data_IF_502277226007
#
_entry.id   IF_502277226007
#
_cell.length_a   1.000
_cell.length_b   1.000
_cell.length_c   1.000
_cell.angle_alpha   90.00
_cell.angle_beta   90.00
_cell.angle_gamma   90.00
#
_symmetry.space_group_name_H-M   'P 1'
#
loop_
_entity.id
_entity.type
_entity.pdbx_description
1 polymer ?
#
# COMPACT_ATOMS: atom_id res chain seq x y z
N UNK A 1 52.46 -22.15 14.91
CA UNK A 1 52.14 -20.48 14.95
C UNK A 1 50.99 -20.51 13.55
N UNK A 2 51.19 -20.47 12.19
CA UNK A 2 50.86 -19.91 10.98
C UNK A 2 49.07 -21.34 11.18
N UNK A 3 49.05 -22.55 11.61
CA UNK A 3 47.43 -23.14 12.13
C UNK A 3 46.39 -22.26 12.01
N UNK A 4 47.11 -21.49 13.98
CA UNK A 4 46.53 -20.97 14.63
C UNK A 4 46.21 -19.60 14.17
N UNK A 5 46.65 -18.29 13.21
CA UNK A 5 46.76 -17.94 12.76
C UNK A 5 45.51 -18.03 11.73
N UNK A 6 45.32 -18.90 11.19
CA UNK A 6 44.81 -19.00 10.35
C UNK A 6 42.80 -20.02 11.03
N UNK A 7 43.18 -20.31 11.99
CA UNK A 7 41.92 -20.64 12.78
C UNK A 7 41.27 -19.38 13.58
N UNK A 8 42.25 -18.71 13.90
CA UNK A 8 41.64 -17.35 14.16
C UNK A 8 40.81 -16.64 13.46
N UNK A 9 41.66 -16.58 12.51
CA UNK A 9 41.25 -15.21 11.05
C UNK A 9 39.59 -16.17 10.34
N UNK A 10 39.78 -17.11 10.22
CA UNK A 10 38.51 -18.04 9.69
C UNK A 10 37.48 -18.06 10.71
N UNK A 11 37.54 -18.34 12.33
CA UNK A 11 36.36 -18.21 13.39
C UNK A 11 36.10 -16.96 13.25
N UNK A 12 36.71 -15.82 12.90
CA UNK A 12 36.54 -14.13 12.96
C UNK A 12 36.14 -14.64 12.04
N UNK A 13 35.94 -14.04 10.73
CA UNK A 13 35.47 -13.92 9.73
C UNK A 13 33.96 -14.59 9.53
N UNK A 14 34.23 -16.14 9.64
CA UNK A 14 33.20 -16.72 9.24
C UNK A 14 31.77 -16.77 10.32
N UNK A 15 32.24 -15.98 11.71
CA UNK A 15 31.88 -15.61 12.79
C UNK A 15 30.84 -14.34 12.57
N UNK A 16 31.86 -13.27 11.89
CA UNK A 16 31.15 -11.94 11.54
C UNK A 16 29.91 -11.89 10.65
N UNK A 17 30.04 -12.91 9.31
CA UNK A 17 29.31 -13.48 8.11
C UNK A 17 28.28 -14.35 8.57
N UNK A 18 28.20 -14.85 9.66
CA UNK A 18 27.14 -15.78 10.23
C UNK A 18 26.18 -14.91 11.09
N UNK A 19 26.71 -13.65 11.39
CA UNK A 19 25.92 -12.62 12.53
C UNK A 19 25.45 -11.41 11.22
N UNK A 20 25.89 -11.68 9.86
CA UNK A 20 25.58 -10.56 8.95
C UNK A 20 24.28 -9.87 8.43
N UNK A 21 23.40 -11.70 8.64
CA UNK A 21 21.86 -11.24 8.30
C UNK A 21 20.73 -10.92 9.22
N UNK A 22 21.74 -10.98 10.32
CA UNK A 22 20.84 -10.25 11.47
C UNK A 22 20.60 -9.16 11.17
N UNK A 23 21.47 -7.82 11.18
CA UNK A 23 21.77 -7.07 10.97
C UNK A 23 21.64 -5.95 9.70
N UNK A 24 21.65 -6.98 8.87
CA UNK A 24 21.64 -6.10 7.13
C UNK A 24 21.06 -7.33 6.80
N UNK A 25 19.72 -7.71 5.83
CA UNK A 25 19.06 -8.94 5.65
C UNK A 25 19.22 -8.80 4.29
N UNK A 26 20.50 -9.69 3.35
CA UNK A 26 20.98 -9.39 2.35
C UNK A 26 19.99 -9.80 1.13
N UNK A 27 18.32 -10.65 1.42
CA UNK A 27 17.65 -11.90 1.22
C UNK A 27 16.53 -11.22 1.28
N UNK A 28 15.66 -10.61 0.70
CA UNK A 28 13.81 -10.40 1.01
C UNK A 28 13.13 -11.42 1.53
N UNK A 29 13.65 -13.15 1.29
CA UNK A 29 13.31 -14.03 2.20
C UNK A 29 14.01 -14.58 3.15
N UNK A 30 12.70 -14.66 4.19
CA UNK A 30 13.61 -15.30 5.58
C UNK A 30 14.28 -16.42 5.66
N UNK A 31 13.91 -17.51 4.43
CA UNK A 31 14.46 -19.12 4.27
C UNK A 31 16.14 -18.55 4.10
N UNK A 32 16.11 -17.35 2.67
CA UNK A 32 17.16 -17.36 2.29
C UNK A 32 18.93 -16.95 3.36
N UNK A 33 18.01 -15.47 4.11
CA UNK A 33 18.76 -15.71 5.07
C UNK A 33 19.01 -16.55 6.09
N UNK A 34 18.15 -17.33 6.58
CA UNK A 34 18.30 -18.79 7.42
C UNK A 34 19.23 -19.95 7.09
N UNK A 35 19.19 -19.87 5.72
CA UNK A 35 20.08 -20.89 4.88
C UNK A 35 21.50 -20.74 5.23
N UNK A 36 21.94 -19.12 4.10
CA UNK A 36 23.04 -18.70 4.68
C UNK A 36 23.81 -18.79 5.73
N UNK A 37 22.51 -17.76 7.13
CA UNK A 37 23.48 -17.84 8.44
C UNK A 37 23.69 -19.42 8.95
N UNK A 38 22.88 -20.17 8.86
CA UNK A 38 23.16 -21.64 8.96
C UNK A 38 24.49 -22.17 8.32
N UNK A 39 24.95 -21.94 7.39
CA UNK A 39 25.76 -22.59 6.66
C UNK A 39 27.21 -21.79 7.03
N UNK A 40 27.20 -20.75 7.17
CA UNK A 40 28.17 -19.76 7.39
C UNK A 40 28.32 -20.19 9.27
N UNK A 41 27.33 -19.90 9.92
CA UNK A 41 27.91 -21.13 11.44
C UNK A 41 28.46 -22.63 11.09
N UNK A 42 27.80 -23.25 10.51
CA UNK A 42 28.57 -24.50 10.41
C UNK A 42 30.06 -24.14 9.77
N UNK A 43 30.44 -23.51 9.27
CA UNK A 43 32.07 -22.85 8.81
C UNK A 43 32.66 -22.76 9.89
N UNK A 44 32.19 -21.51 11.03
CA UNK A 44 33.05 -21.06 11.83
C UNK A 44 32.86 -22.34 12.70
N UNK A 45 32.41 -23.35 13.24
CA UNK A 45 32.20 -24.37 14.01
C UNK A 45 33.54 -25.26 13.99
N UNK A 46 33.71 -25.37 12.43
CA UNK A 46 35.26 -25.85 12.44
C UNK A 46 36.10 -25.00 12.52
N UNK A 47 36.22 -24.29 12.32
CA UNK A 47 37.27 -23.29 12.68
C UNK A 47 37.95 -23.22 14.28
N UNK A 48 36.77 -22.95 14.45
CA UNK A 48 36.10 -22.81 16.53
C UNK A 48 37.14 -24.22 16.77
N UNK A 49 36.43 -25.72 16.78
CA UNK A 49 37.21 -26.96 17.19
C UNK A 49 38.22 -27.23 16.51
N UNK A 50 39.11 -26.72 15.34
CA UNK A 50 39.96 -26.44 14.91
C UNK A 50 41.35 -25.85 16.25
N UNK A 51 40.91 -24.82 16.03
CA UNK A 51 41.52 -23.36 17.21
C UNK A 51 41.55 -24.53 18.92
N UNK A 52 40.51 -24.96 19.04
CA UNK A 52 40.84 -25.90 20.37
C UNK A 52 41.66 -27.13 20.61
N UNK A 53 41.88 -27.83 19.26
CA UNK A 53 42.67 -28.86 19.09
C UNK A 53 43.78 -28.52 18.82
N UNK A 54 44.23 -27.37 19.01
CA UNK A 54 45.82 -26.59 19.08
C UNK A 54 46.05 -26.16 20.30
N UNK A 55 44.96 -25.80 21.23
CA UNK A 55 45.24 -25.48 22.76
C UNK A 55 44.99 -26.77 23.49
N UNK A 56 44.37 -27.58 23.23
CA UNK A 56 44.10 -28.86 23.88
C UNK A 56 45.06 -30.09 23.50
N UNK A 57 45.44 -31.14 24.36
CA UNK A 57 46.77 -32.02 24.27
C UNK A 57 45.79 -33.02 23.58
N UNK A 58 46.28 -33.34 22.14
CA UNK A 58 45.33 -34.54 21.54
C UNK A 58 46.08 -35.86 21.72
N UNK A 59 46.86 -35.84 22.50
CA UNK A 59 47.74 -37.31 22.62
C UNK A 59 46.78 -38.17 23.95
N UNK A 60 46.36 -37.67 24.84
CA UNK A 60 44.93 -37.85 25.38
C UNK A 60 43.85 -38.67 24.60
N UNK A 61 43.48 -39.66 24.79
CA UNK A 61 42.44 -40.51 24.09
C UNK A 61 40.89 -39.62 24.54
N UNK A 62 40.62 -39.85 25.94
CA UNK A 62 39.66 -39.04 26.51
C UNK A 62 39.22 -37.15 25.91
N UNK A 63 40.65 -36.43 25.75
CA UNK A 63 39.87 -35.33 25.27
C UNK A 63 40.09 -35.58 23.48
N UNK A 64 39.64 -36.63 23.19
CA UNK A 64 39.80 -36.41 21.46
C UNK A 64 38.45 -36.28 21.60
N UNK A 65 37.92 -37.81 22.86
CA UNK A 65 36.09 -38.37 22.75
C UNK A 65 35.70 -36.73 23.47
N UNK A 66 35.81 -35.94 24.41
CA UNK A 66 35.34 -34.88 24.44
C UNK A 66 35.46 -33.96 23.60
N UNK A 67 35.84 -33.40 22.54
CA UNK A 67 36.22 -32.55 21.33
C UNK A 67 35.43 -33.38 20.45
N UNK A 68 34.99 -34.41 20.09
CA UNK A 68 33.99 -35.04 18.87
C UNK A 68 32.46 -34.75 19.75
N UNK A 69 31.72 -35.01 20.65
CA UNK A 69 31.16 -35.24 21.83
C UNK A 69 30.65 -33.57 21.80
N UNK A 70 31.96 -32.88 21.79
CA UNK A 70 31.43 -31.46 21.59
C UNK A 70 31.25 -30.86 20.67
N UNK A 71 32.34 -30.90 19.47
CA UNK A 71 31.69 -30.99 18.09
C UNK A 71 30.68 -31.13 17.50
N UNK A 72 29.80 -32.33 18.08
CA UNK A 72 28.70 -32.91 17.57
C UNK A 72 27.32 -32.17 18.19
N UNK A 73 27.61 -32.06 19.48
CA UNK A 73 26.75 -30.69 20.02
C UNK A 73 26.66 -29.52 19.42
N UNK A 74 28.18 -28.46 19.20
CA UNK A 74 27.55 -27.36 18.96
C UNK A 74 27.24 -27.47 17.00
N UNK A 75 27.62 -28.55 16.29
CA UNK A 75 27.18 -28.66 14.96
C UNK A 75 25.17 -28.52 14.91
N UNK A 76 24.57 -28.80 16.02
CA UNK A 76 23.54 -29.17 16.11
C UNK A 76 22.52 -27.88 16.62
N UNK A 77 23.73 -27.28 17.83
CA UNK A 77 22.77 -26.40 18.83
C UNK A 77 23.21 -24.97 18.07
N UNK A 78 24.10 -24.47 17.88
CA UNK A 78 24.70 -22.79 17.11
C UNK A 78 23.67 -23.05 15.72
N UNK A 79 23.90 -23.47 14.94
CA UNK A 79 22.69 -23.53 13.73
C UNK A 79 21.72 -23.34 14.11
N UNK A 80 21.00 -24.03 14.72
CA UNK A 80 19.17 -24.38 15.35
C UNK A 80 19.20 -23.47 15.82
N UNK A 81 20.05 -22.69 16.54
CA UNK A 81 19.25 -21.29 17.46
C UNK A 81 19.98 -19.75 16.29
N UNK A 82 21.02 -19.98 15.84
CA UNK A 82 21.09 -18.94 14.85
C UNK A 82 20.06 -18.76 13.47
N UNK A 83 19.63 -19.81 13.47
CA UNK A 83 18.60 -20.11 12.78
C UNK A 83 17.18 -19.86 12.90
N UNK A 84 17.10 -20.13 13.80
CA UNK A 84 15.84 -19.44 15.17
C UNK A 84 15.60 -18.22 15.31
N UNK A 85 16.86 -17.31 15.46
CA UNK A 85 17.17 -16.19 15.49
C UNK A 85 17.07 -15.06 14.37
N UNK A 86 17.59 -15.71 13.40
CA UNK A 86 17.03 -15.20 11.98
C UNK A 86 15.99 -15.10 11.53
N UNK A 87 15.42 -16.38 11.77
CA UNK A 87 14.23 -16.34 11.44
C UNK A 87 13.10 -15.99 11.79
N UNK A 88 13.27 -15.20 13.21
CA UNK A 88 12.71 -14.74 13.98
C UNK A 88 12.79 -13.19 13.80
N UNK A 89 13.83 -12.66 13.27
CA UNK A 89 14.29 -11.45 12.92
C UNK A 89 13.55 -11.21 11.32
N UNK A 90 13.93 -12.28 11.07
CA UNK A 90 13.37 -12.27 9.37
C UNK A 90 11.63 -11.76 9.44
N UNK A 91 11.20 -12.47 10.41
CA UNK A 91 9.74 -12.29 9.95
C UNK A 91 9.09 -11.28 11.21
N UNK A 92 9.64 -10.80 12.13
CA UNK A 92 9.59 -9.39 12.76
C UNK A 92 9.72 -8.55 12.03
N UNK A 93 10.21 -8.47 10.65
CA UNK A 93 10.83 -7.18 9.98
C UNK A 93 9.75 -6.89 8.55
N UNK A 94 8.89 -8.35 8.51
CA UNK A 94 7.57 -8.49 7.65
C UNK A 94 6.91 -7.52 8.08
N UNK A 95 6.01 -6.38 7.09
CA UNK A 95 5.44 -5.82 7.13
C UNK A 95 3.68 -6.20 7.32
N UNK A 96 3.57 -7.57 7.48
CA UNK A 96 2.75 -8.44 7.77
C UNK A 96 2.93 -9.34 8.50
N UNK A 97 2.03 -9.63 10.10
CA UNK A 97 2.22 -10.87 10.89
C UNK A 97 1.31 -12.06 10.21
N UNK A 98 1.41 -12.91 9.95
CA UNK A 98 0.60 -14.00 9.97
C UNK A 98 -0.41 -14.09 10.71
N UNK A 99 -1.93 -13.80 10.82
CA UNK A 99 -2.94 -13.36 11.14
C UNK A 99 -3.00 -12.22 10.85
N UNK A 100 -2.10 -11.16 10.75
CA UNK A 100 -2.39 -10.10 10.39
C UNK A 100 -2.85 -10.28 8.55
N UNK A 101 -4.28 -9.90 8.67
CA UNK A 101 -5.32 -9.51 7.00
C UNK A 101 -4.44 -8.68 7.04
N UNK A 102 -3.86 -9.04 5.29
CA UNK A 102 -3.00 -8.11 4.69
C UNK A 102 -4.35 -7.14 4.29
N UNK A 103 -4.47 -5.90 4.78
CA UNK A 103 -5.19 -4.75 4.85
C UNK A 103 -5.91 -4.86 3.35
N UNK A 104 -6.81 -5.62 3.29
CA UNK A 104 -8.23 -5.37 2.61
C UNK A 104 -8.41 -3.84 2.80
N UNK A 105 -8.30 -3.35 1.85
CA UNK A 105 -8.52 -1.79 1.36
C UNK A 105 -9.61 -1.72 2.48
N UNK A 106 -9.95 -1.41 3.48
CA UNK A 106 -10.33 -1.46 4.57
C UNK A 106 -11.72 -1.34 4.19
N UNK A 107 -12.62 -2.46 4.60
CA UNK A 107 -13.79 -2.91 4.58
C UNK A 107 -14.76 -1.75 4.62
N UNK A 108 -15.28 -0.25 4.16
CA UNK A 108 -15.94 0.27 3.66
C UNK A 108 -16.01 1.25 4.89
N UNK A 109 -16.06 1.39 6.07
CA UNK A 109 -16.27 2.23 6.98
C UNK A 109 -14.96 2.95 7.63
N UNK A 110 -13.58 2.73 7.34
CA UNK A 110 -12.21 3.40 7.59
C UNK A 110 -11.91 3.99 6.25
N UNK A 111 -12.35 3.17 5.11
CA UNK A 111 -12.40 4.67 3.57
C UNK A 111 -13.45 5.58 3.74
N UNK A 112 -14.59 5.11 4.43
CA UNK A 112 -15.76 5.88 4.68
C UNK A 112 -15.24 7.09 5.66
N UNK A 113 -14.35 6.76 6.59
CA UNK A 113 -13.87 7.63 7.78
C UNK A 113 -12.76 8.97 6.62
N UNK A 114 -11.78 8.03 6.54
CA UNK A 114 -10.57 8.60 5.62
C UNK A 114 -11.34 9.70 4.60
N UNK A 115 -12.09 9.09 3.44
CA UNK A 115 -13.06 9.97 2.38
C UNK A 115 -13.84 11.10 3.33
N UNK A 116 -14.68 10.46 4.10
CA UNK A 116 -15.30 11.46 4.91
C UNK A 116 -14.44 12.60 5.56
N UNK A 117 -12.68 12.44 5.97
CA UNK A 117 -11.97 13.34 6.47
C UNK A 117 -11.68 14.32 5.30
N UNK A 118 -11.69 14.01 3.77
CA UNK A 118 -10.77 14.24 2.82
C UNK A 118 -12.26 15.26 2.15
N UNK A 119 -13.45 14.70 2.39
CA UNK A 119 -14.69 15.62 1.67
C UNK A 119 -15.62 16.27 3.32
N UNK A 120 -15.00 16.57 4.72
CA UNK A 120 -14.84 17.48 5.58
C UNK A 120 -13.98 18.42 5.17
N UNK A 121 -13.12 18.78 5.00
CA UNK A 121 -11.96 19.75 4.94
C UNK A 121 -12.44 21.04 4.02
N UNK A 122 -13.68 20.07 3.11
CA UNK A 122 -13.93 21.63 2.01
C UNK A 122 -15.23 21.92 2.43
N UNK A 123 -16.22 21.75 3.16
CA UNK A 123 -17.33 22.27 3.75
C UNK A 123 -17.93 22.97 4.93
N UNK A 124 -16.25 23.09 5.91
CA UNK A 124 -16.80 23.74 6.70
C UNK A 124 -16.85 25.94 6.91
N UNK A 125 -17.34 26.17 5.55
CA UNK A 125 -17.04 27.64 5.15
C UNK A 125 -18.61 28.11 4.88
N UNK A 126 -19.61 27.70 5.36
CA UNK A 126 -20.68 28.69 5.38
C UNK A 126 -21.51 28.63 6.05
N UNK A 127 -22.25 29.78 6.75
CA UNK A 127 -23.23 29.58 8.05
C UNK A 127 -24.48 29.95 7.48
N UNK A 128 -25.61 28.76 7.32
CA UNK A 128 -27.15 28.98 7.23
C UNK A 128 -27.91 29.18 8.67
N UNK A 129 -28.80 30.08 8.30
CA UNK A 129 -29.61 30.97 9.20
C UNK A 129 -31.10 30.04 8.05
N UNK A 130 -31.74 30.07 9.25
CA UNK A 130 -33.39 29.59 8.88
C UNK A 130 -34.10 29.73 8.07
N UNK A 131 -35.35 29.76 7.59
CA UNK A 131 -36.83 29.28 8.09
C UNK A 131 -37.44 28.61 6.76
N UNK A 132 -38.60 28.22 7.57
CA UNK A 132 -39.22 27.16 7.39
C UNK A 132 -40.47 26.84 6.57
N UNK A 133 -40.14 27.20 5.51
CA UNK A 133 -41.59 26.21 4.21
C UNK A 133 -40.56 25.53 3.08
N UNK A 134 -39.04 25.36 3.52
CA UNK A 134 -38.36 24.79 2.23
C UNK A 134 -38.62 22.98 2.47
N UNK A 135 -39.16 22.44 3.66
CA UNK A 135 -38.42 21.19 4.09
C UNK A 135 -39.18 20.05 3.09
N UNK A 136 -40.31 20.26 2.74
CA UNK A 136 -40.63 19.03 1.69
C UNK A 136 -40.00 18.71 0.26
N UNK A 137 -39.25 20.35 -0.39
CA UNK A 137 -38.10 20.24 -1.38
C UNK A 137 -36.58 19.80 -1.47
N UNK A 138 -36.50 20.23 0.26
CA UNK A 138 -35.57 20.20 0.78
C UNK A 138 -34.99 18.40 0.94
N UNK A 139 -36.21 18.00 1.45
CA UNK A 139 -35.74 16.43 1.87
C UNK A 139 -35.37 15.05 0.25
N UNK A 140 -36.50 15.76 -0.60
CA UNK A 140 -35.88 15.20 -1.81
C UNK A 140 -34.43 15.54 -2.54
N UNK A 141 -34.15 17.14 -2.77
CA UNK A 141 -32.89 17.64 -2.97
C UNK A 141 -31.78 16.81 -1.71
N UNK A 142 -32.10 16.76 -0.71
CA UNK A 142 -31.20 16.23 -0.03
C UNK A 142 -30.93 14.43 0.29
N UNK A 143 -31.76 13.61 0.31
CA UNK A 143 -31.94 12.34 -0.25
C UNK A 143 -31.37 12.00 -1.60
N UNK A 144 -31.82 12.96 -2.77
CA UNK A 144 -31.32 12.78 -3.97
C UNK A 144 -29.32 13.13 -3.98
N UNK A 145 -28.71 14.03 -3.16
CA UNK A 145 -27.42 14.41 -2.82
C UNK A 145 -26.98 13.37 -1.93
N UNK A 146 -27.54 12.85 -0.95
CA UNK A 146 -27.37 11.62 -0.50
C UNK A 146 -26.50 10.74 -1.23
N UNK A 147 -27.93 10.30 -2.07
CA UNK A 147 -27.62 9.04 -2.83
C UNK A 147 -26.83 9.07 -4.13
N UNK A 148 -26.26 10.35 -4.67
CA UNK A 148 -25.38 10.57 -5.64
C UNK A 148 -23.92 10.64 -4.78
N UNK A 149 -23.54 11.15 -3.78
CA UNK A 149 -22.99 10.90 -2.77
C UNK A 149 -22.25 9.20 -2.50
N UNK A 150 -23.15 9.09 -2.27
CA UNK A 150 -22.82 7.33 -1.94
C UNK A 150 -22.81 6.76 -3.17
N UNK A 151 -23.66 6.89 -4.49
CA UNK A 151 -22.82 6.34 -5.71
C UNK A 151 -21.88 6.83 -6.10
N UNK A 152 -21.24 7.93 -6.24
CA UNK A 152 -20.34 8.10 -6.33
C UNK A 152 -18.92 7.37 -5.56
N UNK A 153 -18.91 7.40 -4.76
CA UNK A 153 -18.44 6.69 -3.53
C UNK A 153 -18.15 5.44 -3.62
N UNK A 154 -19.14 5.07 -3.94
CA UNK A 154 -19.21 3.62 -4.57
C UNK A 154 -18.45 3.38 -5.74
N UNK A 155 -19.14 3.93 -6.77
CA UNK A 155 -17.95 4.27 -7.93
C UNK A 155 -16.46 4.14 -7.68
N UNK A 156 -16.01 5.07 -7.08
CA UNK A 156 -14.33 5.73 -6.53
C UNK A 156 -13.93 4.22 -5.96
N UNK A 157 -14.72 3.47 -5.16
CA UNK A 157 -14.26 2.35 -4.50
C UNK A 157 -14.41 1.31 -5.30
N UNK A 158 -14.77 0.94 -6.28
CA UNK A 158 -15.10 -0.08 -7.16
C UNK A 158 -13.92 0.35 -8.14
N UNK A 159 -13.51 1.74 -8.67
CA UNK A 159 -12.50 1.82 -9.58
C UNK A 159 -11.01 1.14 -8.93
N UNK A 160 -11.02 1.60 -7.44
CA UNK A 160 -9.70 1.18 -7.25
C UNK A 160 -9.45 -0.19 -6.98
N UNK A 161 -10.52 -0.26 -6.29
CA UNK A 161 -10.28 -2.02 -6.10
C UNK A 161 -10.13 -2.99 -7.70
N UNK A 162 -10.70 -2.24 -8.83
CA UNK A 162 -10.34 -3.45 -10.03
C UNK A 162 -8.61 -2.61 -9.92
N UNK A 163 -8.20 -1.74 -10.08
CA UNK A 163 -6.76 -1.09 -10.19
C UNK A 163 -6.29 -1.97 -9.42
N UNK A 164 -6.63 -2.15 -7.79
CA UNK A 164 -5.53 -2.46 -7.16
C UNK A 164 -5.38 -4.15 -7.36
N UNK A 165 -6.35 -4.76 -7.75
CA UNK A 165 -6.89 -6.38 -8.42
C UNK A 165 -5.83 -6.67 -9.53
N UNK A 166 -5.70 -5.60 -10.68
CA UNK A 166 -5.25 -5.55 -12.02
C UNK A 166 -3.60 -5.63 -10.93
N UNK A 167 -3.27 -4.55 -10.49
CA UNK A 167 -2.02 -4.17 -9.98
C UNK A 167 -1.42 -5.82 -9.45
N UNK A 168 -1.75 -6.35 -8.35
CA UNK A 168 -1.95 -7.68 -8.15
C UNK A 168 -1.51 -9.15 -9.02
N UNK A 169 -2.59 -8.97 -9.71
CA UNK A 169 -2.07 -9.95 -10.98
C UNK A 169 -0.83 -9.48 -11.76
N UNK A 170 -0.66 -8.28 -11.99
CA UNK A 170 0.79 -8.18 -12.79
C UNK A 170 2.35 -8.58 -11.51
N UNK A 171 1.58 -7.72 -10.66
CA UNK A 171 2.86 -8.76 -9.54
C UNK A 171 2.94 -10.05 -9.64
N UNK A 172 2.04 -10.86 -9.89
CA UNK A 172 2.36 -12.55 -9.68
C UNK A 172 2.84 -12.74 -10.88
N UNK A 173 2.22 -12.21 -12.15
CA UNK A 173 3.03 -12.50 -13.33
C UNK A 173 4.23 -12.29 -13.32
N UNK A 174 4.65 -11.30 -12.40
CA UNK A 174 6.19 -10.92 -12.87
C UNK A 174 7.35 -11.75 -11.61
N UNK A 175 6.69 -12.96 -11.03
CA UNK A 175 7.22 -13.75 -10.17
C UNK A 175 7.72 -14.70 -10.93
N UNK A 176 8.80 -15.48 -10.63
CA UNK A 176 9.68 -16.77 -11.22
C UNK A 176 8.35 -18.14 -11.41
N UNK A 177 7.71 -18.03 -10.12
CA UNK A 177 6.79 -19.01 -9.83
C UNK A 177 4.90 -18.43 -10.08
N UNK A 178 4.79 -18.83 -11.39
CA UNK A 178 3.89 -18.28 -11.91
C UNK A 178 2.33 -19.24 -11.24
N UNK A 179 1.79 -19.06 -10.53
CA UNK A 179 0.72 -19.27 -10.14
C UNK A 179 -1.05 -18.66 -11.19
N UNK A 180 -1.08 -19.32 -12.29
CA UNK A 180 -2.04 -19.17 -13.13
C UNK A 180 -3.16 -19.36 -12.75
N UNK A 181 -3.77 -19.97 -11.54
CA UNK A 181 -4.68 -20.27 -11.19
C UNK A 181 -5.43 -18.75 -10.30
N UNK A 182 -4.10 -18.07 -9.08
CA UNK A 182 -4.41 -17.32 -8.51
C UNK A 182 -4.58 -15.85 -9.35
N UNK A 183 -3.52 -15.85 -10.64
CA UNK A 183 -3.91 -14.74 -11.12
C UNK A 183 -4.77 -14.48 -11.99
N UNK A 184 -5.24 -16.07 -12.37
CA UNK A 184 -6.81 -15.43 -12.87
C UNK A 184 -8.00 -14.92 -12.65
N UNK A 185 -7.85 -15.68 -11.31
CA UNK A 185 -9.11 -15.04 -10.12
C UNK A 185 -8.96 -13.72 -10.02
N UNK A 186 -7.80 -12.91 -9.67
CA UNK A 186 -7.82 -11.81 -9.74
C UNK A 186 -7.44 -11.24 -10.66
N UNK A 187 -7.82 -11.17 -11.93
CA UNK A 187 -7.95 -10.68 -13.44
C UNK A 187 -9.68 -10.53 -13.67
N UNK A 188 -9.77 -11.56 -13.21
CA UNK A 188 -11.83 -11.88 -12.80
C UNK A 188 -12.39 -11.05 -11.67
N UNK A 189 -12.09 -11.08 -11.00
CA UNK A 189 -12.01 -9.61 -10.03
C UNK A 189 -12.16 -8.31 -10.52
N UNK A 190 -10.63 -7.84 -10.86
CA UNK A 190 -10.31 -6.93 -11.76
C UNK A 190 -11.92 -6.45 -12.69
N UNK A 191 -12.06 -7.20 -13.20
CA UNK A 191 -12.95 -7.21 -14.49
C UNK A 191 -14.51 -6.85 -14.14
N UNK A 192 -14.66 -7.72 -12.64
CA UNK A 192 -16.42 -7.52 -12.43
C UNK A 192 -16.81 -6.20 -11.46
N UNK A 193 -15.45 -5.59 -11.05
CA UNK A 193 -14.99 -4.39 -10.36
C UNK A 193 -14.95 -3.03 -11.21
N UNK A 194 -14.62 -3.42 -11.95
CA UNK A 194 -14.41 -2.24 -13.57
C UNK A 194 -15.80 -2.12 -14.01
N UNK A 195 -16.25 -2.94 -14.30
CA UNK A 195 -17.51 -2.83 -14.97
C UNK A 195 -18.72 -2.37 -13.74
N UNK A 196 -18.48 -2.76 -13.22
CA UNK A 196 -18.96 -2.18 -11.81
C UNK A 196 -19.22 -0.82 -11.90
N UNK A 197 -18.04 -0.13 -11.70
CA UNK A 197 -17.07 0.97 -11.80
C UNK A 197 -17.82 1.96 -12.89
N UNK A 198 -17.62 1.18 -13.83
CA UNK A 198 -18.20 1.51 -15.31
C UNK A 198 -19.69 2.00 -15.21
N UNK A 199 -20.55 1.01 -14.91
CA UNK A 199 -21.66 1.05 -14.54
C UNK A 199 -22.33 1.97 -13.85
N UNK A 200 -21.72 2.66 -12.77
CA UNK A 200 -22.22 3.76 -11.68
C UNK A 200 -21.74 4.58 -12.85
N UNK A 201 -20.44 5.01 -12.74
CA UNK A 201 -20.10 6.23 -13.95
C UNK A 201 -21.10 6.30 -14.89
N UNK A 202 -20.93 5.89 -15.97
CA UNK A 202 -22.28 5.97 -16.73
C UNK A 202 -23.50 6.02 -16.44
N UNK A 203 -24.43 5.73 -15.34
CA UNK A 203 -25.49 5.94 -14.74
C UNK A 203 -25.69 7.62 -14.00
N UNK A 204 -24.35 7.62 -13.48
CA UNK A 204 -23.82 9.11 -12.80
C UNK A 204 -24.16 10.36 -14.07
N UNK A 205 -23.67 9.78 -14.73
CA UNK A 205 -23.31 11.21 -16.12
C UNK A 205 -23.95 11.19 -16.50
N UNK A 206 -25.72 10.16 -16.99
CA UNK A 206 -26.64 10.17 -17.14
C UNK A 206 -27.63 11.12 -16.66
N UNK A 207 -27.45 10.89 -15.33
CA UNK A 207 -28.02 11.39 -14.39
C UNK A 207 -27.88 13.13 -13.95
N UNK A 208 -26.42 13.37 -14.23
CA UNK A 208 -25.55 14.55 -13.67
C UNK A 208 -24.68 14.95 -15.15
N UNK A 209 -24.75 15.47 -16.19
CA UNK A 209 -23.69 15.42 -17.39
C UNK A 209 -22.94 16.41 -17.16
N UNK A 210 -22.83 17.58 -16.14
CA UNK A 210 -22.41 18.77 -16.12
C UNK A 210 -21.36 18.72 -14.49
N UNK A 211 -21.50 17.51 -14.21
CA UNK A 211 -20.93 16.99 -13.01
C UNK A 211 -18.87 16.50 -12.95
N UNK A 212 -18.41 17.62 -12.90
CA UNK A 212 -17.09 17.67 -12.88
C UNK A 212 -16.27 16.55 -12.05
N UNK A 213 -17.00 16.20 -10.77
CA UNK A 213 -16.47 14.83 -10.44
C UNK A 213 -16.38 14.00 -10.72
N UNK A 214 -17.38 13.15 -11.72
CA UNK A 214 -17.56 12.03 -12.70
C UNK A 214 -17.38 12.19 -13.83
N UNK A 215 -17.16 13.00 -14.10
CA UNK A 215 -16.28 13.39 -15.53
C UNK A 215 -14.97 13.02 -15.78
N UNK A 216 -14.40 13.49 -14.57
CA UNK A 216 -13.17 13.54 -13.58
C UNK A 216 -12.69 12.14 -13.42
N UNK A 217 -13.52 11.31 -12.80
CA UNK A 217 -13.48 9.93 -12.12
C UNK A 217 -13.57 9.22 -13.21
N UNK A 218 -14.48 9.44 -14.12
CA UNK A 218 -14.99 8.41 -15.13
C UNK A 218 -13.79 8.19 -16.30
N UNK A 219 -13.20 9.57 -16.38
CA UNK A 219 -11.73 9.54 -17.84
C UNK A 219 -10.55 9.05 -16.79
N UNK A 220 -10.46 8.95 -15.83
CA UNK A 220 -9.58 8.08 -15.05
C UNK A 220 -9.76 7.01 -14.97
N UNK A 221 -11.20 6.57 -15.45
CA UNK A 221 -11.17 4.62 -15.58
C UNK A 221 -10.90 4.34 -16.68
N UNK A 222 -11.45 5.36 -18.06
CA UNK A 222 -11.08 4.81 -18.86
C UNK A 222 -9.72 5.29 -19.30
N UNK A 223 -9.21 5.96 -18.99
CA UNK A 223 -7.61 6.27 -19.35
C UNK A 223 -6.53 4.65 -18.21
N UNK A 224 -7.18 4.46 -17.05
CA UNK A 224 -6.06 4.00 -16.38
C UNK A 224 -6.61 2.14 -16.22
N UNK A 225 -7.24 1.54 -17.42
CA UNK A 225 -7.69 0.60 -17.14
C UNK A 225 -8.19 0.01 -18.47
N UNK A 226 -8.80 0.84 -19.26
CA UNK A 226 -9.35 0.59 -20.82
C UNK A 226 -7.65 1.18 -21.49
N UNK A 227 -7.25 1.98 -21.54
CA UNK A 227 -6.11 2.71 -22.17
C UNK A 227 -7.09 3.69 -23.15
N UNK A 228 -8.39 4.41 -22.97
CA UNK A 228 -8.57 4.68 -23.97
C UNK A 228 -8.58 6.35 -23.69
N UNK A 229 -7.23 6.84 -24.02
CA UNK A 229 -6.57 8.41 -23.35
C UNK A 229 -7.48 9.18 -23.95
N UNK A 230 -7.83 8.77 -25.45
CA UNK A 230 -8.66 10.06 -26.30
C UNK A 230 -9.70 10.55 -25.45
N UNK A 231 -10.78 9.13 -25.08
CA UNK A 231 -12.25 9.65 -24.47
C UNK A 231 -12.22 10.40 -23.40
N UNK A 232 -11.13 10.21 -22.70
CA UNK A 232 -10.37 10.37 -21.41
C UNK A 232 -10.08 11.72 -21.59
N UNK A 233 -9.21 11.71 -22.67
CA UNK A 233 -8.69 14.16 -22.75
C UNK A 233 -10.18 14.45 -23.11
N UNK A 234 -11.02 13.54 -23.77
CA UNK A 234 -12.46 14.50 -24.32
C UNK A 234 -13.14 14.75 -23.00
N UNK A 235 -12.87 13.82 -21.79
CA UNK A 235 -13.91 14.03 -20.59
C UNK A 235 -12.88 15.63 -19.78
N UNK A 236 -12.13 15.12 -19.83
CA UNK A 236 -10.87 16.08 -19.28
C UNK A 236 -11.19 17.77 -19.89
N UNK A 237 -10.79 17.81 -21.05
CA UNK A 237 -11.73 18.95 -21.41
C UNK A 237 -12.97 19.55 -21.05
N UNK A 238 -13.71 18.53 -21.44
CA UNK A 238 -15.53 19.16 -21.20
C UNK A 238 -15.59 19.12 -19.33
N UNK A 239 -14.63 18.69 -18.80
CA UNK A 239 -14.19 18.73 -17.17
C UNK A 239 -14.13 20.18 -16.66
N UNK A 240 -13.10 20.34 -17.29
CA UNK A 240 -12.22 22.11 -17.48
C UNK A 240 -13.23 22.89 -18.29
N UNK A 241 -13.61 22.68 -18.83
CA UNK A 241 -14.51 23.80 -19.60
C UNK A 241 -15.66 24.45 -18.74
N UNK A 242 -16.54 23.51 -18.25
CA UNK A 242 -17.59 23.31 -17.21
C UNK A 242 -16.93 24.23 -15.74
N UNK A 243 -15.79 24.25 -15.49
CA UNK A 243 -15.13 24.27 -14.68
C UNK A 243 -14.81 25.89 -14.67
N UNK A 244 -14.18 26.75 -15.46
CA UNK A 244 -14.21 28.00 -16.17
C UNK A 244 -15.47 28.54 -16.61
N UNK A 245 -16.42 28.22 -17.25
CA UNK A 245 -18.02 28.75 -17.01
C UNK A 245 -18.40 28.97 -15.60
N UNK A 246 -18.10 27.81 -14.91
CA UNK A 246 -18.86 28.16 -13.43
C UNK A 246 -17.77 29.30 -12.97
N UNK A 247 -16.32 29.47 -12.66
CA UNK A 247 -15.96 30.17 -12.63
C UNK A 247 -16.08 31.83 -12.80
N UNK A 248 -16.00 31.95 -13.90
CA UNK A 248 -16.29 33.04 -14.91
C UNK A 248 -18.06 33.91 -14.18
N UNK A 249 -19.08 33.05 -13.95
CA UNK A 249 -20.34 33.00 -13.73
C UNK A 249 -20.49 33.77 -12.19
N UNK A 250 -19.58 33.20 -11.29
CA UNK A 250 -19.15 34.04 -10.03
C UNK A 250 -18.48 35.27 -10.08
N UNK A 251 -17.60 35.32 -11.00
CA UNK A 251 -16.91 36.67 -10.71
C UNK A 251 -17.86 37.61 -11.55
N UNK A 252 -18.66 37.34 -12.49
CA UNK A 252 -19.48 38.44 -12.87
C UNK A 252 -20.66 38.61 -11.64
N UNK A 253 -21.37 37.72 -10.94
CA UNK A 253 -22.11 38.40 -9.87
C UNK A 253 -21.14 38.30 -8.82
N UNK A 254 -20.45 38.54 -8.74
CA UNK A 254 -19.33 39.61 -7.46
C UNK A 254 -19.57 41.02 -7.85
N UNK A 255 -19.46 41.10 -9.24
CA UNK A 255 -19.13 42.49 -9.33
C UNK A 255 -20.70 43.18 -9.63
N UNK A 256 -21.94 42.22 -10.38
CA UNK A 256 -22.75 43.00 -10.35
C UNK A 256 -23.27 43.02 -9.02
N UNK A 257 -23.59 42.52 -7.70
CA UNK A 257 -23.80 42.57 -6.49
C UNK A 257 -22.64 43.93 -5.73
N UNK A 258 -21.20 44.23 -6.16
CA UNK A 258 -20.59 45.17 -5.78
C UNK A 258 -21.06 46.32 -6.60
N UNK A 259 -21.11 46.55 -7.55
CA UNK A 259 -22.07 47.49 -8.84
C UNK A 259 -23.37 48.33 -7.61
N UNK A 260 -24.52 47.22 -7.62
CA UNK A 260 -25.48 47.65 -7.34
C UNK A 260 -25.55 48.09 -5.91
N UNK A 261 -24.60 47.75 -4.76
CA UNK A 261 -24.47 48.10 -3.25
C UNK A 261 -23.51 49.68 -3.59
N UNK A 262 -22.51 50.03 -4.61
CA UNK A 262 -22.09 51.45 -4.57
C UNK A 262 -23.23 52.26 -5.09
N UNK A 263 -23.74 52.18 -6.14
CA UNK A 263 -25.12 53.08 -6.54
C UNK A 263 -26.17 52.79 -5.46
N UNK A 264 -26.90 51.71 -4.66
CA UNK A 264 -27.39 52.18 -3.45
C UNK A 264 -26.80 53.45 -2.83
N UNK A 265 -25.55 53.15 -2.34
CA UNK A 265 -24.71 54.29 -1.36
C UNK A 265 -24.73 55.18 -2.01
N UNK A 266 -24.59 55.60 -3.18
CA UNK A 266 -24.71 56.60 -4.05
C UNK A 266 -26.29 57.53 -3.49
N UNK A 267 -27.48 57.17 -4.26
CA UNK A 267 -28.56 57.37 -3.81
C UNK A 267 -29.03 57.64 -2.75
N UNK A 268 -28.25 57.20 -1.39
CA UNK A 268 -28.43 57.07 -0.01
C UNK A 268 -27.55 58.61 0.93
N UNK A 269 -26.86 59.64 -0.11
CA UNK A 269 -26.25 60.58 0.24
C UNK A 269 -26.11 61.67 -0.59
N UNK A 270 -27.09 61.88 -1.38
CA UNK A 270 -27.55 62.76 -1.91
C UNK A 270 -29.38 62.90 -1.40
#
# INVERSE_FOLDING_TARGET
MQGILIAVLGFTLYGILAIYPLFLQPYFNPIGNTLWSTTMSVVSIFYFIGLLCTVLDMSKIWANVVIWLFLSLLLIVLPFIVGISTFKRGKSLWAIKPGEEIPQLTENNDIIILSHRQSQQTINNYPITATSTIIQLKEKNNSMGIAYKLRYANGLKAHELSKAYLLQAYTLLTRDNLDLDNIMNFLDKAIQYETQAHNIYDELLKAFPFSVQVLRAYGALLRDIYRDDDTALSMFNKANQIEEEMANNDVQNTQDDGIKKEEKTRIQNE
#
